data_IF_757900260107
#
_entry.id   IF_757900260107
#
_cell.length_a   1.000
_cell.length_b   1.000
_cell.length_c   1.000
_cell.angle_alpha   90.00
_cell.angle_beta   90.00
_cell.angle_gamma   90.00
#
_symmetry.space_group_name_H-M   'P 1'
#
loop_
_entity.id
_entity.type
_entity.pdbx_description
1 polymer ?
#
# COMPACT_ATOMS: atom_id res chain seq x y z
N UNK A 1 66.44 -3.89 -63.45
CA UNK A 1 64.89 -3.15 -63.46
C UNK A 1 64.45 -4.03 -62.90
N UNK A 2 64.42 -4.54 -61.36
CA UNK A 2 63.75 -5.92 -60.53
C UNK A 2 62.37 -5.52 -59.80
N UNK A 3 61.53 -5.90 -60.06
CA UNK A 3 59.84 -5.79 -59.50
C UNK A 3 59.68 -5.93 -58.10
N UNK A 4 59.22 -4.55 -57.74
CA UNK A 4 58.91 -4.64 -56.00
C UNK A 4 57.36 -5.29 -55.80
N UNK A 5 57.35 -6.05 -55.40
CA UNK A 5 55.72 -6.71 -55.06
C UNK A 5 55.54 -6.16 -53.51
N UNK A 6 54.06 -5.68 -53.49
CA UNK A 6 54.06 -5.01 -52.08
C UNK A 6 53.12 -5.81 -51.69
N UNK A 7 53.30 -6.79 -50.47
CA UNK A 7 51.95 -7.71 -49.55
C UNK A 7 51.46 -6.65 -48.88
N UNK A 8 50.10 -6.49 -49.14
CA UNK A 8 48.87 -6.04 -48.23
C UNK A 8 48.80 -6.91 -47.24
N UNK A 9 48.50 -6.55 -46.09
CA UNK A 9 47.97 -7.68 -44.57
C UNK A 9 46.65 -7.35 -44.35
N UNK A 10 45.82 -8.18 -44.68
CA UNK A 10 44.46 -7.81 -44.01
C UNK A 10 44.57 -7.85 -42.67
N UNK A 11 44.02 -7.60 -41.75
CA UNK A 11 43.82 -7.33 -40.71
C UNK A 11 41.97 -7.34 -40.13
N UNK A 12 41.95 -8.53 -40.01
CA UNK A 12 40.47 -8.92 -39.58
C UNK A 12 39.95 -8.50 -37.95
N UNK A 13 39.44 -7.67 -37.62
CA UNK A 13 39.36 -7.24 -36.97
C UNK A 13 37.54 -7.87 -36.24
N UNK A 14 37.41 -8.80 -35.64
CA UNK A 14 36.12 -9.25 -35.23
C UNK A 14 35.33 -8.27 -34.03
N UNK A 15 34.45 -7.92 -34.44
CA UNK A 15 33.72 -6.88 -33.59
C UNK A 15 32.83 -7.98 -33.12
N UNK A 16 33.13 -8.43 -31.58
CA UNK A 16 32.23 -9.02 -30.64
C UNK A 16 31.08 -7.81 -30.33
N UNK A 17 29.98 -8.49 -31.16
CA UNK A 17 28.75 -7.16 -30.29
C UNK A 17 28.26 -7.64 -29.15
N UNK A 18 28.15 -7.18 -28.16
CA UNK A 18 27.98 -7.30 -27.20
C UNK A 18 26.22 -6.56 -27.36
N UNK A 19 25.58 -7.58 -26.46
CA UNK A 19 24.36 -7.97 -26.40
C UNK A 19 24.14 -6.51 -25.21
N UNK A 20 23.61 -5.47 -25.66
CA UNK A 20 22.85 -4.28 -24.39
C UNK A 20 21.01 -5.20 -24.19
N UNK A 21 21.30 -5.73 -22.52
CA UNK A 21 20.09 -5.64 -22.54
C UNK A 21 18.97 -4.61 -22.36
N UNK A 22 17.70 -5.42 -22.93
CA UNK A 22 17.01 -4.63 -23.40
C UNK A 22 16.76 -3.49 -21.87
N UNK A 23 16.22 -1.79 -22.33
CA UNK A 23 15.92 -1.27 -21.28
C UNK A 23 14.20 -1.87 -20.86
N UNK A 24 13.94 -1.84 -19.73
CA UNK A 24 12.54 -2.47 -19.13
C UNK A 24 11.57 -1.94 -19.97
N UNK A 25 10.36 -2.22 -20.21
CA UNK A 25 9.42 -1.68 -20.99
C UNK A 25 8.95 -0.29 -19.65
N UNK A 26 9.35 1.04 -19.83
CA UNK A 26 8.52 2.70 -19.26
C UNK A 26 6.65 1.86 -18.92
N UNK A 27 6.86 2.11 -17.34
CA UNK A 27 5.09 1.61 -16.95
C UNK A 27 5.12 3.41 -16.87
N UNK A 28 3.91 2.91 -17.70
CA UNK A 28 2.76 4.39 -18.31
C UNK A 28 2.66 5.29 -17.16
N UNK A 29 2.82 6.50 -17.04
CA UNK A 29 2.54 7.59 -16.21
C UNK A 29 1.25 8.11 -16.58
N UNK A 30 0.22 8.25 -15.68
CA UNK A 30 -1.34 8.20 -16.11
C UNK A 30 -1.92 9.18 -15.61
N UNK A 31 -2.24 10.65 -16.60
CA UNK A 31 -2.86 11.78 -15.85
C UNK A 31 -4.43 12.10 -16.94
N UNK A 32 -4.98 12.27 -15.70
CA UNK A 32 -7.10 12.40 -15.71
C UNK A 32 -7.12 13.86 -15.47
N UNK A 33 -7.87 14.60 -16.58
CA UNK A 33 -8.44 15.87 -15.48
C UNK A 33 -9.83 15.85 -15.63
N UNK A 34 -10.59 16.18 -14.89
CA UNK A 34 -12.05 15.79 -14.48
C UNK A 34 -12.64 17.26 -14.22
N UNK A 35 -12.99 18.33 -14.75
CA UNK A 35 -13.99 19.59 -15.17
C UNK A 35 -15.66 18.72 -14.30
N UNK A 36 -15.63 19.94 -13.49
CA UNK A 36 -16.79 20.32 -12.91
C UNK A 36 -17.50 21.46 -12.78
N UNK A 37 -18.89 20.76 -12.71
CA UNK A 37 -20.24 22.51 -13.15
C UNK A 37 -19.99 23.65 -12.63
N UNK A 38 -19.28 23.79 -11.37
CA UNK A 38 -18.78 24.96 -10.20
C UNK A 38 -17.50 25.82 -11.02
N UNK A 39 -16.68 25.08 -12.32
CA UNK A 39 -15.58 25.58 -13.06
C UNK A 39 -14.58 25.19 -12.63
N UNK A 40 -14.82 24.58 -10.96
CA UNK A 40 -13.76 23.84 -10.56
C UNK A 40 -12.61 22.40 -11.11
N UNK A 41 -12.24 22.26 -10.94
CA UNK A 41 -11.33 20.92 -11.83
C UNK A 41 -10.68 20.12 -10.91
N UNK A 42 -10.00 18.44 -11.20
CA UNK A 42 -9.49 18.13 -10.48
C UNK A 42 -8.65 17.12 -11.31
N UNK A 43 -7.15 17.47 -10.94
CA UNK A 43 -6.43 16.56 -11.75
C UNK A 43 -5.64 14.84 -11.14
N UNK A 44 -5.35 14.30 -11.88
CA UNK A 44 -5.28 12.82 -11.23
C UNK A 44 -3.86 11.79 -11.95
N UNK A 45 -3.04 12.06 -11.44
CA UNK A 45 -1.86 11.32 -11.98
C UNK A 45 -1.35 10.08 -11.44
N UNK A 46 -1.12 9.53 -11.93
CA UNK A 46 -0.94 7.98 -11.63
C UNK A 46 0.53 7.38 -12.02
N UNK A 47 1.65 7.44 -11.21
CA UNK A 47 3.03 6.80 -12.15
C UNK A 47 2.97 5.68 -11.38
N UNK A 48 3.31 4.41 -12.03
CA UNK A 48 3.49 3.08 -11.62
C UNK A 48 4.82 3.03 -11.77
N UNK A 49 6.21 3.87 -12.21
CA UNK A 49 7.31 3.69 -11.45
C UNK A 49 7.48 3.86 -10.10
N UNK A 50 6.97 4.74 -9.65
CA UNK A 50 7.34 5.42 -8.11
C UNK A 50 6.10 4.66 -7.13
N UNK A 51 5.14 4.08 -7.72
CA UNK A 51 4.04 3.40 -7.01
C UNK A 51 3.10 4.78 -6.40
N UNK A 52 3.27 5.85 -7.14
CA UNK A 52 2.43 6.78 -6.02
C UNK A 52 1.23 7.37 -6.83
N UNK A 53 0.14 8.12 -6.16
CA UNK A 53 -1.01 8.99 -7.26
C UNK A 53 -0.87 10.43 -6.49
N UNK A 54 -1.44 10.94 -7.32
CA UNK A 54 -1.30 12.55 -6.77
C UNK A 54 -2.70 13.01 -7.18
N UNK A 55 -3.58 13.88 -6.46
CA UNK A 55 -4.20 14.56 -6.76
C UNK A 55 -4.37 15.66 -6.75
N UNK A 56 -4.59 16.46 -7.73
CA UNK A 56 -4.53 17.87 -7.57
C UNK A 56 -6.16 18.80 -7.53
N UNK A 57 -6.45 19.47 -7.02
CA UNK A 57 -8.13 20.38 -7.09
C UNK A 57 -7.83 21.72 -7.27
N UNK A 58 -8.49 22.25 -7.88
CA UNK A 58 -8.01 23.85 -8.69
C UNK A 58 -9.54 24.37 -8.15
N UNK A 59 -9.83 25.36 -7.76
CA UNK A 59 -11.37 26.35 -7.61
C UNK A 59 -11.41 26.67 -9.44
N UNK A 60 -12.75 27.40 -9.44
CA UNK A 60 -12.91 28.45 -10.80
C UNK A 60 -11.73 29.10 -11.18
N UNK A 61 -10.53 29.43 -10.37
CA UNK A 61 -9.53 30.80 -10.68
C UNK A 61 -8.54 30.23 -11.00
N UNK A 62 -8.78 28.76 -10.87
CA UNK A 62 -7.26 27.48 -10.95
C UNK A 62 -6.33 27.98 -10.27
N UNK A 63 -6.46 28.50 -9.01
CA UNK A 63 -5.50 28.49 -7.72
C UNK A 63 -5.96 27.06 -7.36
N UNK A 64 -4.76 26.64 -6.80
CA UNK A 64 -4.76 24.86 -6.19
C UNK A 64 -5.62 24.94 -4.82
N UNK A 65 -6.27 24.32 -4.76
CA UNK A 65 -7.15 24.24 -3.32
C UNK A 65 -6.61 22.78 -2.24
N UNK A 66 -6.23 22.13 -2.71
CA UNK A 66 -5.65 20.50 -1.98
C UNK A 66 -4.98 19.91 -2.80
N UNK A 67 -4.06 19.38 -2.47
CA UNK A 67 -2.92 18.52 -3.33
C UNK A 67 -3.03 17.13 -2.08
N UNK A 68 -3.54 15.90 -2.87
CA UNK A 68 -2.82 15.00 -2.13
C UNK A 68 -2.08 13.60 -2.63
N UNK A 69 -1.20 13.43 -1.96
CA UNK A 69 0.00 12.54 -2.30
C UNK A 69 -0.41 10.64 -1.70
N UNK A 70 -1.00 10.02 -2.29
CA UNK A 70 -0.93 8.74 -1.97
C UNK A 70 0.10 7.52 -2.64
N UNK A 71 0.57 6.78 -1.86
CA UNK A 71 1.81 5.51 -1.73
C UNK A 71 0.26 4.54 -2.40
N UNK A 72 0.81 3.96 -3.62
CA UNK A 72 0.03 2.68 -4.22
C UNK A 72 0.60 0.96 -4.29
N UNK A 73 -0.87 0.61 -3.45
CA UNK A 73 0.24 -0.68 -3.61
C UNK A 73 0.40 -1.57 -5.16
N UNK A 74 0.96 -3.01 -4.96
CA UNK A 74 0.92 -3.85 -6.11
C UNK A 74 -0.27 -3.55 -7.42
N UNK A 75 -1.35 -3.34 -6.72
CA UNK A 75 -2.99 -3.52 -7.72
C UNK A 75 -3.05 -1.88 -8.06
N UNK A 76 -2.31 -1.03 -7.63
CA UNK A 76 -2.60 0.40 -7.91
C UNK A 76 -3.31 0.68 -7.27
N UNK A 77 -3.80 0.31 -6.24
CA UNK A 77 -4.56 0.95 -5.30
C UNK A 77 -4.04 2.10 -4.30
N UNK A 78 -4.66 3.14 -4.01
CA UNK A 78 -4.28 3.82 -3.04
C UNK A 78 -3.81 3.26 -1.10
N UNK A 79 -2.96 3.58 -0.44
CA UNK A 79 -3.10 2.92 1.10
C UNK A 79 -2.99 3.76 1.56
N UNK A 80 -1.94 4.92 1.76
CA UNK A 80 -1.81 5.56 3.04
C UNK A 80 -1.78 7.24 2.48
N UNK A 81 -1.64 7.97 2.62
CA UNK A 81 -1.31 9.55 1.92
C UNK A 81 -1.35 10.41 2.79
N UNK A 82 -0.56 11.66 2.30
CA UNK A 82 -0.69 13.02 2.64
C UNK A 82 -2.03 14.26 2.00
N UNK A 83 -2.59 14.59 2.35
CA UNK A 83 -3.76 15.68 2.25
C UNK A 83 -2.47 17.24 2.27
N UNK A 84 -2.16 18.18 1.62
CA UNK A 84 -1.47 19.56 1.81
C UNK A 84 -2.96 20.37 1.49
N UNK A 85 -2.76 21.49 2.64
CA UNK A 85 -3.86 22.65 1.54
C UNK A 85 -3.21 23.31 0.40
N UNK A 86 -3.85 23.97 -0.62
CA UNK A 86 -3.53 25.27 -1.43
C UNK A 86 -2.26 25.95 -1.25
N UNK A 87 -1.54 26.07 0.10
CA UNK A 87 -0.49 26.89 -0.03
C UNK A 87 0.84 25.95 0.13
N UNK A 88 0.73 24.62 0.27
CA UNK A 88 1.01 23.00 0.19
C UNK A 88 1.73 22.60 1.74
N UNK A 89 1.21 23.32 2.31
CA UNK A 89 1.19 22.81 4.01
C UNK A 89 0.47 21.71 4.40
N UNK A 90 1.26 20.74 4.83
CA UNK A 90 0.21 19.42 6.04
C UNK A 90 -0.64 19.47 6.20
N UNK A 91 -1.98 18.99 6.17
CA UNK A 91 -3.37 19.31 6.85
C UNK A 91 -3.59 18.20 7.71
N UNK A 92 -3.69 17.06 6.86
CA UNK A 92 -4.23 15.60 6.90
C UNK A 92 -3.30 14.84 6.61
N UNK A 93 -3.48 13.07 7.32
CA UNK A 93 -3.40 12.22 6.50
C UNK A 93 -4.21 11.20 6.89
N UNK A 94 -3.87 10.23 5.75
CA UNK A 94 -5.06 9.35 5.27
C UNK A 94 -4.65 8.09 5.23
N UNK A 95 -5.36 7.27 5.38
CA UNK A 95 -4.62 5.41 5.31
C UNK A 95 -6.56 5.01 5.04
N UNK A 96 -6.20 3.56 4.11
CA UNK A 96 -7.11 3.27 3.06
C UNK A 96 -7.08 1.80 3.80
N UNK A 97 -8.25 1.34 4.24
CA UNK A 97 -8.60 -0.30 4.66
C UNK A 97 -9.07 -1.13 3.60
N UNK A 98 -8.10 -2.18 3.34
CA UNK A 98 -9.02 -3.10 2.77
C UNK A 98 -9.51 -4.35 2.89
N UNK A 99 -10.69 -4.80 2.13
CA UNK A 99 -11.65 -5.69 2.57
C UNK A 99 -10.83 -7.06 2.44
N UNK A 100 -10.83 -8.52 2.25
CA UNK A 100 -10.53 -9.77 2.16
C UNK A 100 -9.93 -10.05 0.73
N UNK A 101 -11.40 -9.57 0.28
CA UNK A 101 -11.40 -10.02 -1.24
C UNK A 101 -9.88 -8.09 -2.01
N UNK A 102 -9.83 -7.47 -1.37
CA UNK A 102 -8.73 -6.24 -1.67
C UNK A 102 -9.52 -5.25 -1.89
N UNK A 103 -10.37 -4.66 -1.72
CA UNK A 103 -11.54 -3.75 -2.01
C UNK A 103 -11.41 -3.15 -1.30
N UNK A 104 -11.42 -1.37 -1.32
CA UNK A 104 -11.24 -0.70 -0.56
C UNK A 104 -12.28 -0.74 0.83
N UNK A 105 -12.45 -1.08 1.83
CA UNK A 105 -13.10 -1.42 2.95
C UNK A 105 -13.72 0.18 3.73
N UNK A 106 -12.75 0.73 4.15
CA UNK A 106 -12.72 2.21 4.22
C UNK A 106 -11.38 2.75 4.59
N UNK A 107 -12.01 4.71 4.26
CA UNK A 107 -10.79 5.35 4.13
C UNK A 107 -11.01 5.97 5.30
N UNK A 108 -9.84 6.21 6.43
CA UNK A 108 -9.76 7.16 7.74
C UNK A 108 -8.99 8.60 7.32
N UNK A 109 -9.47 9.75 7.90
CA UNK A 109 -8.32 10.51 7.77
C UNK A 109 -8.02 11.52 8.73
N UNK A 110 -6.85 11.75 9.71
CA UNK A 110 -6.20 12.29 10.76
C UNK A 110 -5.85 13.51 10.30
N UNK A 111 -6.05 14.31 11.38
CA UNK A 111 -5.05 15.02 11.81
C UNK A 111 -3.96 15.20 11.80
N UNK A 112 -2.88 16.33 12.26
CA UNK A 112 -1.72 16.41 12.24
C UNK A 112 -1.05 15.36 13.90
N UNK A 113 -2.41 15.46 14.89
CA UNK A 113 -1.87 15.43 16.13
C UNK A 113 -2.88 13.63 15.81
N UNK A 114 -2.92 13.17 15.16
CA UNK A 114 -3.40 11.77 14.99
C UNK A 114 -4.35 11.45 15.11
N UNK A 115 -5.32 12.32 15.28
CA UNK A 115 -6.98 12.36 15.93
C UNK A 115 -7.89 11.97 14.27
N UNK A 116 -8.10 11.10 14.58
CA UNK A 116 -9.48 10.98 13.31
C UNK A 116 -10.34 11.48 13.19
N UNK A 117 -10.77 12.50 12.41
CA UNK A 117 -11.98 13.30 11.94
C UNK A 117 -12.94 12.72 10.80
N UNK A 118 -12.57 12.01 9.94
CA UNK A 118 -13.38 11.41 8.75
C UNK A 118 -12.82 10.24 8.52
N UNK A 119 -14.06 9.13 8.56
CA UNK A 119 -14.17 7.93 7.80
C UNK A 119 -14.86 8.17 6.50
N UNK A 120 -14.50 7.49 6.00
CA UNK A 120 -15.20 7.19 4.18
C UNK A 120 -15.16 5.66 4.23
N UNK A 121 -16.51 5.24 4.12
CA UNK A 121 -17.01 3.68 4.08
C UNK A 121 -17.62 2.99 2.62
N UNK A 122 -17.04 2.18 2.63
CA UNK A 122 -16.91 1.87 1.08
C UNK A 122 -17.61 0.43 1.21
N UNK A 123 -18.76 0.22 0.80
CA UNK A 123 -20.27 -0.93 0.43
C UNK A 123 -20.02 -1.22 -0.19
N UNK A 124 -20.03 -2.66 -0.86
CA UNK A 124 -20.51 -3.57 -1.83
C UNK A 124 -21.95 -3.93 -1.89
N UNK A 125 -22.39 -4.33 -3.06
CA UNK A 125 -23.75 -4.93 -3.35
C UNK A 125 -23.04 -6.98 -3.33
N UNK A 126 -23.85 -7.79 -3.48
CA UNK A 126 -23.71 -9.35 -3.31
C UNK A 126 -22.89 -9.58 -4.86
N UNK A 127 -23.08 -8.69 -5.81
CA UNK A 127 -22.50 -8.86 -6.92
C UNK A 127 -21.20 -8.59 -6.86
N UNK A 128 -20.36 -7.71 -6.15
CA UNK A 128 -19.16 -6.79 -5.77
C UNK A 128 -19.11 -5.38 -6.37
N UNK A 129 -20.48 -5.18 -6.86
CA UNK A 129 -20.75 -3.22 -7.30
C UNK A 129 -20.40 -2.54 -6.13
N UNK A 130 -19.62 -1.43 -6.10
CA UNK A 130 -19.55 -0.29 -5.49
C UNK A 130 -20.72 0.30 -5.46
N UNK A 131 -21.35 0.58 -4.29
CA UNK A 131 -22.37 1.51 -3.53
C UNK A 131 -21.89 2.86 -3.31
N UNK A 132 -22.61 3.74 -3.24
CA UNK A 132 -21.97 5.09 -2.84
C UNK A 132 -21.35 5.08 -1.93
N UNK A 133 -20.00 6.14 -1.75
CA UNK A 133 -19.67 5.71 -0.66
C UNK A 133 -20.05 6.72 0.76
N UNK A 134 -20.09 6.13 2.11
CA UNK A 134 -21.05 6.88 2.92
C UNK A 134 -19.53 7.82 3.81
N UNK A 135 -19.97 8.73 4.03
CA UNK A 135 -18.84 9.77 4.57
C UNK A 135 -19.01 9.95 6.04
N UNK A 136 -18.47 9.95 6.78
CA UNK A 136 -18.61 9.86 8.07
C UNK A 136 -17.84 10.71 9.17
N UNK A 137 -18.41 11.89 9.50
CA UNK A 137 -17.16 12.76 10.10
C UNK A 137 -17.52 12.73 11.72
N UNK A 138 -15.84 12.28 12.11
CA UNK A 138 -16.17 11.71 13.60
C UNK A 138 -15.55 12.96 14.11
N UNK A 139 -16.14 12.87 15.52
CA UNK A 139 -15.98 13.76 16.51
C UNK A 139 -14.52 13.13 17.27
N UNK A 140 -13.65 13.66 17.15
CA UNK A 140 -12.28 13.18 17.95
C UNK A 140 -12.26 13.34 19.27
N UNK A 141 -13.41 14.17 20.19
CA UNK A 141 -13.70 13.91 21.16
C UNK A 141 -14.26 13.03 21.47
N UNK A 142 -15.12 11.89 21.06
CA UNK A 142 -16.30 11.09 21.32
C UNK A 142 -15.61 9.96 20.69
N UNK A 143 -14.70 9.70 19.88
CA UNK A 143 -14.29 8.69 19.78
C UNK A 143 -12.78 8.50 19.55
N UNK A 144 -12.42 8.66 21.00
CA UNK A 144 -10.53 8.54 20.83
C UNK A 144 -9.88 7.23 20.63
N UNK A 145 -10.23 5.98 20.24
CA UNK A 145 -10.21 4.91 20.04
C UNK A 145 -9.51 4.76 18.91
N UNK A 146 -10.17 5.32 17.52
CA UNK A 146 -9.11 5.33 16.28
C UNK A 146 -7.68 5.85 16.10
N UNK A 147 -7.03 5.58 17.08
CA UNK A 147 -5.31 6.08 17.08
C UNK A 147 -4.70 5.38 15.03
N UNK A 148 -3.98 6.36 14.14
CA UNK A 148 -3.74 5.59 13.44
C UNK A 148 -3.08 4.92 13.62
N UNK A 149 -2.60 4.07 13.17
CA UNK A 149 -1.51 2.66 12.47
C UNK A 149 -0.46 3.72 12.71
N UNK A 150 0.47 3.13 12.71
CA UNK A 150 1.94 3.94 12.59
C UNK A 150 2.45 4.06 10.89
N UNK A 151 2.17 5.11 10.56
CA UNK A 151 1.71 5.28 8.90
C UNK A 151 3.54 5.62 8.69
N UNK A 152 4.01 4.50 7.97
CA UNK A 152 5.15 4.43 7.49
C UNK A 152 4.99 4.09 5.90
N UNK A 153 5.52 5.60 5.76
CA UNK A 153 5.20 6.14 4.10
C UNK A 153 6.36 5.44 3.90
N UNK A 154 7.15 4.79 4.02
CA UNK A 154 8.68 3.99 3.44
C UNK A 154 8.04 2.59 2.81
N UNK A 155 6.89 1.98 3.50
CA UNK A 155 6.65 0.80 3.20
C UNK A 155 5.02 0.78 2.61
N UNK A 156 5.29 0.09 1.09
CA UNK A 156 3.98 -0.11 0.79
C UNK A 156 3.46 -1.13 1.33
N UNK A 157 2.35 -0.64 2.13
CA UNK A 157 1.20 -2.03 2.90
C UNK A 157 0.61 -2.62 2.25
N UNK A 158 1.38 -3.80 2.49
CA UNK A 158 0.58 -5.12 1.36
C UNK A 158 -0.33 -4.76 2.01
N UNK A 159 -2.46 -4.78 0.87
CA UNK A 159 -3.27 -4.90 1.31
C UNK A 159 -3.72 -6.42 2.44
N UNK A 160 -4.00 -6.73 3.84
CA UNK A 160 -4.44 -7.39 4.38
C UNK A 160 -5.24 -8.40 4.18
N UNK A 161 -4.57 -9.71 3.39
CA UNK A 161 -5.04 -10.46 3.17
C UNK A 161 -5.77 -11.58 4.67
N UNK A 162 -6.68 -12.31 4.50
CA UNK A 162 -7.58 -12.72 6.06
C UNK A 162 -5.95 -13.13 6.65
N UNK A 163 -5.97 -12.61 7.18
CA UNK A 163 -5.42 -13.15 8.66
C UNK A 163 -6.21 -14.38 9.36
N UNK A 164 -6.35 -15.23 9.32
CA UNK A 164 -6.71 -16.55 9.43
C UNK A 164 -6.18 -16.70 10.43
N UNK A 165 -5.88 -16.89 12.28
CA UNK A 165 -4.77 -17.41 12.96
C UNK A 165 -4.39 -18.77 12.44
N UNK A 166 -2.87 -18.46 11.79
CA UNK A 166 -2.17 -19.56 11.50
C UNK A 166 -1.35 -19.79 13.27
N UNK A 167 -2.46 -21.12 13.61
CA UNK A 167 -1.57 -21.53 14.57
C UNK A 167 -0.57 -21.96 13.88
N UNK A 168 0.77 -21.71 14.25
CA UNK A 168 1.81 -22.53 14.39
C UNK A 168 2.07 -23.85 14.24
N UNK A 169 2.15 -24.48 12.98
CA UNK A 169 2.46 -25.72 13.43
C UNK A 169 3.64 -26.04 14.12
N UNK A 170 3.91 -26.60 14.83
CA UNK A 170 5.14 -26.91 15.83
C UNK A 170 5.70 -27.43 14.78
N UNK A 171 7.30 -27.41 14.74
CA UNK A 171 8.50 -27.73 13.86
C UNK A 171 8.28 -29.60 14.48
N UNK A 172 7.84 -30.68 13.25
CA UNK A 172 8.67 -31.61 13.81
C UNK A 172 10.38 -31.90 13.36
N UNK A 173 11.06 -31.78 15.29
CA UNK A 173 12.11 -32.52 14.58
C UNK A 173 12.47 -33.79 15.22
N UNK A 174 12.28 -34.90 14.43
CA UNK A 174 12.64 -35.79 15.18
C UNK A 174 14.59 -36.54 15.46
N UNK A 175 14.68 -36.51 16.72
CA UNK A 175 15.62 -37.43 17.19
C UNK A 175 15.35 -38.83 18.54
N UNK A 176 15.13 -39.89 18.35
CA UNK A 176 14.60 -41.21 19.03
C UNK A 176 16.30 -41.43 20.15
N UNK A 177 15.75 -41.93 20.75
CA UNK A 177 14.86 -41.90 22.34
C UNK A 177 15.76 -42.52 23.17
N UNK A 178 15.63 -42.14 24.60
CA UNK A 178 15.87 -43.03 25.94
C UNK A 178 14.59 -42.50 27.28
N UNK A 179 14.26 -44.19 27.41
CA UNK A 179 13.90 -44.37 28.74
C UNK A 179 12.74 -43.12 29.56
N UNK A 180 11.33 -43.37 29.63
CA UNK A 180 10.67 -43.37 30.87
C UNK A 180 11.05 -44.40 32.38
N UNK A 181 11.18 -44.02 33.81
CA UNK A 181 9.76 -43.10 33.84
C UNK A 181 9.02 -42.52 35.06
N UNK A 182 7.91 -42.13 34.89
CA UNK A 182 6.73 -41.35 36.37
C UNK A 182 7.26 -40.86 37.10
N UNK A 183 5.96 -39.60 37.26
CA UNK A 183 5.38 -39.54 38.33
C UNK A 183 4.33 -38.65 38.03
N UNK A 184 3.08 -38.75 39.20
CA UNK A 184 1.86 -38.62 39.40
C UNK A 184 1.19 -36.69 39.58
N UNK A 185 0.06 -36.84 38.53
CA UNK A 185 0.18 -35.39 38.86
C UNK A 185 -1.05 -34.92 39.88
N UNK A 186 -0.86 -33.70 40.36
CA UNK A 186 -0.81 -33.01 41.29
C UNK A 186 -1.98 -31.38 41.83
N UNK A 187 -2.66 -31.33 40.55
CA UNK A 187 -3.39 -30.07 40.87
C UNK A 187 -4.99 -30.41 40.36
N UNK A 188 -5.74 -31.66 40.38
CA UNK A 188 -7.02 -31.93 40.61
C UNK A 188 -7.74 -31.74 42.01
N UNK A 189 -7.28 -30.86 43.12
CA UNK A 189 -7.72 -31.22 44.25
C UNK A 189 -7.94 -29.89 45.09
N UNK A 190 -7.69 -28.89 44.87
CA UNK A 190 -7.90 -27.88 45.14
C UNK A 190 -8.88 -25.95 45.00
N UNK A 191 -10.04 -26.78 45.61
CA UNK A 191 -11.36 -25.61 45.33
C UNK A 191 -12.11 -26.15 44.12
N UNK A 192 -12.93 -26.93 44.41
CA UNK A 192 -14.49 -26.93 44.33
C UNK A 192 -15.59 -27.34 45.31
N UNK A 193 -16.43 -26.46 45.23
CA UNK A 193 -17.46 -26.51 46.02
C UNK A 193 -17.46 -26.46 47.55
N UNK A 194 -18.50 -24.84 47.77
CA UNK A 194 -19.09 -24.39 49.14
C UNK A 194 -20.71 -24.39 48.64
N UNK A 195 -21.50 -25.83 49.28
CA UNK A 195 -22.82 -25.36 49.53
C UNK A 195 -23.28 -25.42 50.73
N UNK A 196 -24.31 -24.49 51.53
CA UNK A 196 -24.53 -24.72 52.84
C UNK A 196 -26.22 -24.20 52.51
#
# INVERSE_FOLDING_TARGET
MKSCSAFFVLLWLASAAFAQPAAPPATPIVAKSTYHPDNSHSETVVDKTTNELIESTYNAGGALVAKKHYLLNERGLPTQGHIYDGRGNLVARSQVYFDAYGRPQEMRTFNLSGLCYQQVIYEYDEKGNAKKPKVVNVNPSAAPSIKPGMIDFTQNTMPPGPAMPQQQPVSAQAQQPAAEPKKKGFFGRLFGKKEK
#
